data_IF_025044748726
#
_entry.id   IF_025044748726
#
_cell.length_a   1.000
_cell.length_b   1.000
_cell.length_c   1.000
_cell.angle_alpha   90.00
_cell.angle_beta   90.00
_cell.angle_gamma   90.00
#
_symmetry.space_group_name_H-M   'P 1'
#
loop_
_entity.id
_entity.type
_entity.pdbx_description
1 polymer ?
#
# COMPACT_ATOMS: atom_id res chain seq x y z
N UNK A 1 12.47 13.46 -21.93
CA UNK A 1 13.34 13.87 -22.32
C UNK A 1 14.38 15.26 -22.96
N UNK A 2 15.24 15.71 -23.11
CA UNK A 2 15.29 16.45 -23.20
C UNK A 2 16.03 17.02 -24.30
N UNK A 3 14.58 16.84 -25.13
CA UNK A 3 14.67 16.74 -26.79
C UNK A 3 15.21 16.46 -27.80
N UNK A 4 15.53 15.23 -27.07
CA UNK A 4 16.19 14.32 -28.06
C UNK A 4 15.43 12.82 -28.43
N UNK A 5 14.36 13.41 -29.19
CA UNK A 5 13.12 12.25 -29.45
C UNK A 5 14.07 11.35 -30.29
N UNK A 6 14.50 11.77 -31.64
CA UNK A 6 14.83 11.23 -32.40
C UNK A 6 16.26 9.58 -31.99
N UNK A 7 16.79 10.66 -31.10
CA UNK A 7 18.42 9.70 -30.09
C UNK A 7 17.36 8.69 -29.68
N UNK A 8 16.10 8.99 -29.02
CA UNK A 8 15.83 8.12 -27.83
C UNK A 8 15.17 6.83 -28.73
N UNK A 9 14.34 7.42 -29.91
CA UNK A 9 14.24 6.00 -31.22
C UNK A 9 15.16 4.99 -31.29
N UNK A 10 16.44 5.84 -31.88
CA UNK A 10 17.37 4.84 -31.92
C UNK A 10 17.84 3.91 -30.69
N UNK A 11 18.13 4.54 -29.85
CA UNK A 11 18.35 3.42 -28.39
C UNK A 11 16.69 2.31 -28.13
N UNK A 12 16.11 2.62 -28.43
CA UNK A 12 14.85 1.63 -28.67
C UNK A 12 14.98 0.61 -29.63
N UNK A 13 15.20 1.33 -30.32
CA UNK A 13 15.57 0.12 -31.47
C UNK A 13 16.46 -0.67 -30.99
N UNK A 14 17.90 -0.38 -30.82
CA UNK A 14 18.71 -1.21 -30.28
C UNK A 14 18.27 -2.17 -29.44
N UNK A 15 17.57 -1.78 -28.37
CA UNK A 15 17.09 -2.41 -26.93
C UNK A 15 16.46 -3.36 -27.41
N UNK A 16 15.52 -3.47 -28.31
CA UNK A 16 14.39 -4.13 -29.11
C UNK A 16 15.42 -5.57 -30.36
N UNK A 17 16.16 -4.69 -30.02
CA UNK A 17 17.28 -5.69 -31.77
C UNK A 17 16.38 -5.35 -33.04
N UNK A 18 15.62 -4.36 -33.04
CA UNK A 18 14.48 -4.20 -33.73
C UNK A 18 14.73 -3.12 -34.81
N UNK A 19 14.53 -2.48 -36.29
CA UNK A 19 14.37 -1.41 -37.07
C UNK A 19 14.03 -0.40 -36.15
N UNK A 20 14.63 0.46 -36.46
CA UNK A 20 13.65 1.89 -35.93
C UNK A 20 11.95 2.08 -36.38
N UNK A 21 12.22 1.60 -38.10
CA UNK A 21 11.26 1.81 -38.44
C UNK A 21 9.95 1.16 -38.11
N UNK A 22 10.47 -0.43 -37.43
CA UNK A 22 9.50 -1.21 -37.28
C UNK A 22 7.93 -0.50 -36.53
N UNK A 23 6.86 -1.17 -36.94
CA UNK A 23 5.49 -0.38 -35.96
C UNK A 23 5.62 -0.49 -34.62
N UNK A 24 5.96 -1.89 -33.90
CA UNK A 24 6.34 -2.27 -32.82
C UNK A 24 7.14 -0.85 -31.58
N UNK A 25 8.22 -0.73 -32.34
CA UNK A 25 9.44 -0.08 -31.57
C UNK A 25 8.38 1.42 -32.21
N UNK A 26 7.93 1.91 -33.02
CA UNK A 26 7.09 3.20 -33.12
C UNK A 26 6.27 3.78 -32.30
N UNK A 27 5.33 2.42 -32.08
CA UNK A 27 4.14 2.51 -31.35
C UNK A 27 4.33 2.21 -29.52
N UNK A 28 5.49 2.15 -29.74
CA UNK A 28 6.28 1.53 -28.05
C UNK A 28 7.13 2.93 -27.91
N UNK A 29 7.50 3.89 -28.52
CA UNK A 29 8.29 5.31 -28.77
C UNK A 29 7.61 6.41 -28.47
N UNK A 30 5.87 6.13 -29.31
CA UNK A 30 5.36 7.41 -29.05
C UNK A 30 4.52 7.39 -27.85
N UNK A 31 4.12 5.86 -27.55
CA UNK A 31 3.85 5.85 -26.21
C UNK A 31 4.35 6.64 -25.06
N UNK A 32 5.58 6.13 -24.97
CA UNK A 32 6.74 6.53 -24.19
C UNK A 32 6.96 8.36 -23.98
N UNK A 33 6.51 8.93 -25.46
CA UNK A 33 6.41 10.24 -26.16
C UNK A 33 5.52 10.92 -25.18
N UNK A 34 4.39 10.12 -25.38
CA UNK A 34 2.61 10.75 -25.09
C UNK A 34 3.11 11.01 -23.74
N UNK A 35 3.86 9.98 -22.93
CA UNK A 35 3.66 10.09 -21.17
C UNK A 35 4.65 10.83 -20.51
N UNK A 36 5.89 10.89 -21.50
CA UNK A 36 6.77 11.72 -20.88
C UNK A 36 6.73 13.74 -21.35
N UNK A 37 5.75 13.83 -22.25
CA UNK A 37 5.17 15.12 -22.66
C UNK A 37 3.91 15.15 -21.58
N UNK A 38 3.07 14.38 -21.14
CA UNK A 38 2.04 14.62 -20.03
C UNK A 38 2.64 15.15 -19.04
N UNK A 39 3.60 14.04 -18.39
CA UNK A 39 4.38 14.37 -17.48
C UNK A 39 5.20 16.09 -17.48
N UNK A 40 5.49 16.07 -18.58
CA UNK A 40 6.17 17.96 -18.69
C UNK A 40 4.89 18.43 -18.68
N UNK A 41 4.13 18.46 -19.36
CA UNK A 41 2.97 19.55 -19.24
C UNK A 41 2.35 19.85 -18.07
N UNK A 42 1.95 18.90 -17.54
CA UNK A 42 1.43 18.85 -15.67
C UNK A 42 2.44 19.68 -14.80
N UNK A 43 3.65 19.13 -15.24
CA UNK A 43 4.95 19.78 -14.02
C UNK A 43 4.70 21.00 -14.25
N UNK A 44 5.07 21.73 -15.77
CA UNK A 44 4.79 23.16 -15.96
C UNK A 44 3.35 23.75 -15.47
N UNK A 45 1.97 23.04 -15.82
CA UNK A 45 1.10 23.72 -15.11
C UNK A 45 0.93 24.21 -14.27
N UNK A 46 1.27 23.10 -13.25
CA UNK A 46 1.19 22.69 -11.53
C UNK A 46 2.16 23.54 -11.33
N UNK A 47 3.42 24.05 -11.54
CA UNK A 47 4.87 24.91 -11.35
C UNK A 47 5.04 25.18 -12.09
N UNK A 48 5.27 26.56 -12.78
CA UNK A 48 5.54 27.30 -13.68
C UNK A 48 7.13 27.82 -13.32
N UNK A 49 7.52 28.05 -12.27
CA UNK A 49 8.90 28.36 -11.87
C UNK A 49 9.81 27.34 -11.80
N UNK A 50 9.22 25.91 -12.45
CA UNK A 50 10.19 24.90 -12.01
C UNK A 50 11.42 24.84 -12.26
N UNK A 51 11.87 25.43 -13.45
CA UNK A 51 13.26 25.86 -14.21
C UNK A 51 14.27 26.09 -12.70
N UNK A 52 13.42 27.65 -12.36
CA UNK A 52 14.58 27.79 -11.50
C UNK A 52 14.91 27.57 -9.71
N UNK A 53 14.00 26.37 -9.77
CA UNK A 53 14.28 26.34 -8.29
C UNK A 53 13.69 24.36 -8.18
N UNK A 54 14.63 23.64 -8.40
CA UNK A 54 14.38 21.99 -9.04
C UNK A 54 13.98 21.46 -7.39
N UNK A 55 14.70 22.26 -6.32
CA UNK A 55 14.43 21.53 -4.90
C UNK A 55 13.39 21.82 -4.22
N UNK A 56 12.90 23.17 -4.67
CA UNK A 56 11.62 23.81 -4.22
C UNK A 56 10.26 23.36 -4.60
N UNK A 57 10.57 22.80 -5.52
CA UNK A 57 9.28 21.88 -6.77
C UNK A 57 9.42 20.89 -6.09
N UNK A 58 10.62 20.07 -6.03
CA UNK A 58 10.39 18.57 -4.87
C UNK A 58 9.76 19.03 -3.67
N UNK A 59 9.67 19.73 -2.59
CA UNK A 59 9.74 19.55 -1.66
C UNK A 59 7.45 20.36 -1.86
N UNK A 60 7.59 21.23 -2.72
CA UNK A 60 5.60 21.60 -2.80
C UNK A 60 5.23 20.54 -3.50
N UNK A 61 5.52 19.48 -4.42
CA UNK A 61 5.24 18.43 -4.42
C UNK A 61 4.78 17.30 -3.64
N UNK A 62 5.54 17.29 -2.58
CA UNK A 62 5.25 16.98 -1.26
C UNK A 62 4.05 17.19 -0.80
N UNK A 63 4.00 18.50 -0.44
CA UNK A 63 3.12 19.41 0.40
C UNK A 63 1.82 19.02 -0.50
N UNK A 64 1.65 19.18 -1.63
CA UNK A 64 0.54 18.50 -2.38
C UNK A 64 -0.23 17.79 -1.89
N UNK A 65 0.66 16.77 -1.55
CA UNK A 65 -0.29 15.13 -1.33
C UNK A 65 -0.93 15.62 0.24
N UNK A 66 -1.06 16.55 0.58
CA UNK A 66 -2.18 16.60 1.70
C UNK A 66 -2.80 18.41 0.78
N UNK A 67 -2.97 18.86 0.34
CA UNK A 67 -3.90 19.99 -0.14
C UNK A 67 -5.02 19.39 -0.47
N UNK A 68 -6.57 19.66 -0.30
CA UNK A 68 -7.74 19.34 -0.49
C UNK A 68 -8.12 18.56 -1.67
N UNK A 69 -7.52 18.90 -2.63
CA UNK A 69 -7.74 18.02 -3.59
C UNK A 69 -7.07 16.42 -3.82
N UNK A 70 -6.03 16.32 -3.11
CA UNK A 70 -5.42 14.95 -2.52
C UNK A 70 -5.67 14.55 -1.53
N UNK A 71 -6.19 15.07 -0.56
CA UNK A 71 -6.15 14.61 1.15
C UNK A 71 -7.06 13.72 1.52
N UNK A 72 -8.00 13.36 0.62
CA UNK A 72 -8.82 12.19 1.04
C UNK A 72 -8.49 10.67 0.37
N UNK A 73 -7.91 10.60 -0.77
CA UNK A 73 -6.67 9.80 -1.36
C UNK A 73 -5.36 9.08 -0.27
N UNK A 74 -4.44 10.57 -0.03
CA UNK A 74 -3.81 10.56 0.91
C UNK A 74 -3.95 9.93 2.47
N UNK A 75 -4.90 10.38 3.07
CA UNK A 75 -5.62 10.04 4.03
C UNK A 75 -5.23 8.24 4.16
N UNK A 76 -6.42 7.84 2.72
CA UNK A 76 -6.28 6.60 2.84
C UNK A 76 -5.17 5.59 2.45
N UNK A 77 -4.20 6.29 1.71
CA UNK A 77 -3.04 5.78 1.44
C UNK A 77 -2.20 5.72 2.54
N UNK A 78 -2.08 6.66 3.53
CA UNK A 78 -1.23 6.65 4.77
C UNK A 78 -1.85 6.30 6.06
N UNK A 79 -3.46 5.77 6.16
CA UNK A 79 -4.28 5.50 7.09
C UNK A 79 -4.03 3.87 7.11
N UNK A 80 -4.26 3.28 6.01
CA UNK A 80 -4.24 1.86 5.73
C UNK A 80 -2.80 0.90 6.38
N UNK A 81 -1.54 1.66 5.90
CA UNK A 81 -0.39 1.29 6.25
C UNK A 81 -0.05 1.57 7.59
N UNK A 82 -0.34 2.37 8.12
CA UNK A 82 -0.47 2.81 9.67
C UNK A 82 -1.20 1.88 10.49
N UNK A 83 -2.24 1.37 10.23
CA UNK A 83 -3.26 0.33 10.79
C UNK A 83 -2.72 -0.74 10.79
N UNK A 84 -2.13 -1.28 9.40
CA UNK A 84 -1.32 -2.75 9.88
C UNK A 84 -0.43 -2.28 10.19
N UNK A 85 0.87 -1.34 10.46
CA UNK A 85 1.47 -1.82 11.55
C UNK A 85 1.32 -1.62 13.08
N UNK A 86 -0.22 -0.75 13.47
CA UNK A 86 -0.84 -0.54 14.81
C UNK A 86 -1.33 -1.54 14.80
N UNK A 87 -2.08 -3.06 13.89
CA UNK A 87 -2.48 -4.04 14.61
C UNK A 87 -1.66 -4.64 15.10
N UNK A 88 -0.02 -4.55 15.20
CA UNK A 88 0.34 -5.66 16.34
C UNK A 88 1.94 -6.67 15.55
N UNK A 89 1.23 -6.46 13.73
CA UNK A 89 2.14 -8.16 13.50
C UNK A 89 3.45 -8.12 13.64
N UNK A 90 4.30 -7.11 13.43
CA UNK A 90 5.53 -6.60 13.59
C UNK A 90 6.18 -6.61 14.94
N UNK A 91 5.57 -6.21 16.13
CA UNK A 91 5.60 -6.70 17.20
C UNK A 91 5.71 -7.94 17.99
N UNK A 92 4.58 -8.59 16.98
CA UNK A 92 4.46 -10.37 16.96
C UNK A 92 5.82 -10.85 16.63
N UNK A 93 5.61 -10.65 15.64
CA UNK A 93 6.61 -11.44 14.62
C UNK A 93 8.33 -11.14 15.74
N UNK A 94 8.84 -9.89 16.16
CA UNK A 94 10.22 -9.82 16.64
C UNK A 94 9.83 -10.26 17.85
N UNK A 95 8.61 -10.14 18.91
CA UNK A 95 8.34 -10.96 20.14
C UNK A 95 8.01 -12.41 20.33
N UNK A 96 7.23 -12.87 19.15
CA UNK A 96 6.67 -14.60 19.27
C UNK A 96 6.85 -14.96 20.64
N UNK A 97 8.22 -15.36 20.46
CA UNK A 97 8.40 -16.30 21.50
C UNK A 97 7.81 -15.72 23.15
N UNK A 98 8.30 -14.57 23.58
CA UNK A 98 8.19 -13.43 24.76
C UNK A 98 6.06 -13.86 24.81
N UNK A 99 5.46 -13.53 23.54
CA UNK A 99 4.28 -13.39 23.69
C UNK A 99 4.00 -14.84 23.95
N UNK A 100 4.64 -16.23 23.46
CA UNK A 100 3.88 -17.87 23.78
C UNK A 100 4.45 -17.73 24.98
N UNK A 101 4.92 -17.37 25.75
CA UNK A 101 5.89 -17.24 27.18
C UNK A 101 5.19 -16.98 28.11
N UNK A 102 4.43 -15.74 27.72
CA UNK A 102 3.72 -15.23 28.69
C UNK A 102 2.31 -15.69 28.22
N UNK A 103 1.81 -17.16 27.61
CA UNK A 103 0.73 -17.46 28.14
C UNK A 103 1.10 -18.85 28.36
N UNK A 104 2.18 -19.10 28.93
CA UNK A 104 2.44 -20.22 29.62
C UNK A 104 3.46 -21.37 28.99
N UNK A 105 3.59 -21.16 27.95
CA UNK A 105 4.65 -22.44 27.31
C UNK A 105 5.67 -22.25 28.16
N UNK A 106 6.54 -23.27 27.32
CA UNK A 106 7.84 -23.77 27.45
C UNK A 106 8.83 -22.94 26.31
N UNK A 107 9.70 -22.59 26.27
CA UNK A 107 10.51 -22.00 25.77
C UNK A 107 10.82 -22.52 24.63
N UNK A 108 11.29 -24.14 24.56
CA UNK A 108 11.37 -24.79 23.05
C UNK A 108 10.17 -24.65 22.32
N UNK A 109 8.88 -25.09 22.92
CA UNK A 109 7.71 -24.43 21.86
C UNK A 109 7.53 -23.70 21.55
N UNK A 110 7.34 -22.29 23.01
CA UNK A 110 7.24 -20.92 22.22
C UNK A 110 8.11 -20.36 20.85
N UNK A 111 9.88 -21.31 20.71
CA UNK A 111 10.41 -20.86 19.55
C UNK A 111 9.80 -21.95 18.06
N UNK A 112 9.73 -22.97 18.64
CA UNK A 112 8.85 -24.02 17.61
C UNK A 112 7.18 -23.23 16.71
N UNK A 113 6.39 -22.78 18.05
CA UNK A 113 5.00 -21.88 17.24
C UNK A 113 6.09 -20.92 17.02
N UNK A 114 6.89 -20.03 17.05
CA UNK A 114 6.98 -18.47 16.70
C UNK A 114 7.55 -18.77 14.89
N UNK A 115 8.22 -20.64 14.61
CA UNK A 115 8.76 -21.01 13.53
C UNK A 115 7.40 -21.08 12.87
N UNK A 116 6.56 -21.74 13.38
CA UNK A 116 5.08 -21.93 12.68
C UNK A 116 4.39 -20.60 12.57
N UNK A 117 4.40 -19.65 12.86
CA UNK A 117 3.49 -18.14 12.54
C UNK A 117 4.04 -17.95 11.31
N UNK A 118 5.16 -18.19 10.98
CA UNK A 118 6.05 -17.50 9.57
C UNK A 118 4.98 -18.52 8.56
N UNK A 119 5.09 -19.75 8.63
CA UNK A 119 4.57 -20.90 7.91
C UNK A 119 2.83 -20.50 7.91
N UNK A 120 2.26 -19.83 8.69
CA UNK A 120 0.71 -19.71 8.51
C UNK A 120 0.26 -18.45 8.01
N UNK A 121 2.27 -17.57 8.07
CA UNK A 121 1.49 -16.03 7.24
C UNK A 121 1.68 -16.13 5.84
N UNK A 122 2.56 -17.69 5.30
CA UNK A 122 2.96 -18.21 3.94
C UNK A 122 1.84 -18.76 3.27
N UNK A 123 1.09 -19.43 4.31
CA UNK A 123 0.16 -19.85 3.78
C UNK A 123 -0.98 -19.51 3.66
N UNK A 124 -1.66 -17.95 4.66
CA UNK A 124 -2.45 -17.02 4.43
C UNK A 124 -2.24 -16.14 3.21
N UNK A 125 -0.88 -16.24 2.94
CA UNK A 125 -0.52 -14.75 2.34
C UNK A 125 -0.75 -15.47 0.61
N UNK A 126 -0.52 -16.92 0.26
CA UNK A 126 0.07 -17.33 -1.08
C UNK A 126 -1.77 -17.10 -2.24
N UNK A 127 -2.88 -18.13 -1.07
CA UNK A 127 -4.37 -18.09 -1.70
C UNK A 127 -4.91 -16.09 -2.10
N UNK A 128 -4.52 -15.78 -0.92
CA UNK A 128 -4.75 -13.93 -1.05
C UNK A 128 -4.36 -13.60 -2.52
N UNK A 129 -3.34 -13.32 -2.92
CA UNK A 129 -2.65 -12.94 -3.94
C UNK A 129 -3.64 -13.54 -5.34
N UNK A 130 -3.72 -14.93 -5.54
CA UNK A 130 -4.83 -15.65 -6.35
C UNK A 130 -6.11 -14.72 -6.49
N UNK A 131 -6.89 -14.50 -5.14
CA UNK A 131 -8.24 -14.25 -5.02
C UNK A 131 -8.44 -12.62 -5.11
N UNK A 132 -7.24 -11.74 -4.24
CA UNK A 132 -7.51 -10.58 -4.24
C UNK A 132 -8.16 -9.64 -4.90
N UNK A 133 -8.40 -9.63 -6.45
CA UNK A 133 -9.09 -9.21 -7.09
C UNK A 133 -10.46 -9.45 -7.29
N UNK A 134 -11.17 -10.63 -6.85
CA UNK A 134 -12.35 -11.07 -6.82
C UNK A 134 -13.55 -10.73 -5.43
N UNK A 135 -12.46 -10.10 -4.25
CA UNK A 135 -12.77 -10.14 -2.98
C UNK A 135 -12.88 -8.85 -2.83
N UNK A 136 -12.57 -7.78 -2.98
CA UNK A 136 -12.46 -6.27 -3.19
C UNK A 136 -11.92 -6.16 -1.96
N UNK A 137 -11.09 -4.38 -2.24
CA UNK A 137 -10.36 -4.10 -1.59
C UNK A 137 -11.01 -3.39 0.17
N UNK A 138 -11.85 -2.74 -0.24
CA UNK A 138 -12.25 -2.47 0.80
C UNK A 138 -13.64 -3.22 1.55
N UNK A 139 -13.65 -4.51 1.27
CA UNK A 139 -14.44 -5.28 2.01
C UNK A 139 -13.39 -6.18 2.81
N UNK A 140 -11.62 -6.54 2.07
CA UNK A 140 -11.18 -6.63 2.69
C UNK A 140 -10.35 -5.82 4.21
N UNK A 141 -10.16 -4.56 3.80
CA UNK A 141 -9.98 -4.15 4.78
C UNK A 141 -11.25 -3.69 6.09
N UNK A 142 -12.31 -3.68 5.87
CA UNK A 142 -13.35 -3.89 6.65
C UNK A 142 -13.45 -5.12 7.75
N UNK A 143 -13.64 -5.89 6.79
CA UNK A 143 -13.54 -7.48 7.50
C UNK A 143 -12.22 -8.20 8.10
N UNK A 144 -11.40 -7.48 7.49
CA UNK A 144 -10.16 -8.02 7.94
C UNK A 144 -9.81 -7.15 9.21
N UNK A 145 -10.24 -5.88 9.34
CA UNK A 145 -10.00 -5.31 10.87
C UNK A 145 -11.01 -5.73 11.80
N UNK A 146 -11.70 -6.05 11.43
CA UNK A 146 -13.06 -7.10 12.44
C UNK A 146 -12.44 -8.64 13.04
N UNK A 147 -12.17 -8.95 11.57
CA UNK A 147 -11.34 -10.54 12.28
C UNK A 147 -10.03 -10.40 12.77
N UNK A 148 -9.41 -9.46 12.25
CA UNK A 148 -8.14 -8.98 13.60
C UNK A 148 -8.61 -8.79 14.60
N UNK A 149 -9.52 -7.82 14.69
CA UNK A 149 -9.73 -7.32 16.23
C UNK A 149 -10.20 -8.26 17.16
N UNK A 150 -10.84 -8.76 16.78
CA UNK A 150 -11.75 -10.18 17.82
C UNK A 150 -10.71 -10.90 18.39
N UNK A 151 -9.47 -11.50 18.06
CA UNK A 151 -8.59 -12.59 18.71
C UNK A 151 -8.12 -11.54 19.68
N UNK A 152 -7.84 -10.45 19.17
CA UNK A 152 -7.44 -9.21 19.89
C UNK A 152 -7.87 -9.34 21.45
N UNK A 153 -9.18 -8.87 21.16
CA UNK A 153 -9.91 -8.54 22.59
C UNK A 153 -10.31 -9.31 23.07
N UNK A 154 -10.80 -10.64 22.62
CA UNK A 154 -10.59 -11.84 23.76
C UNK A 154 -9.61 -12.12 24.17
N UNK A 155 -8.04 -12.18 23.71
CA UNK A 155 -7.22 -11.96 24.49
C UNK A 155 -6.82 -11.08 25.60
N UNK A 156 -6.96 -9.86 25.48
CA UNK A 156 -7.07 -8.92 26.51
C UNK A 156 -7.83 -9.50 27.64
N UNK A 157 -9.36 -10.20 27.52
CA UNK A 157 -10.16 -10.29 28.52
C UNK A 157 -9.73 -11.50 29.19
N UNK A 158 -8.90 -12.53 28.18
CA UNK A 158 -8.35 -13.74 28.99
C UNK A 158 -6.99 -13.52 29.75
N UNK A 159 -5.87 -13.09 28.86
CA UNK A 159 -4.99 -12.64 29.34
C UNK A 159 -5.27 -11.75 31.22
N UNK A 160 -6.22 -10.63 30.98
CA UNK A 160 -6.92 -9.91 32.64
C UNK A 160 -7.30 -11.33 33.31
N UNK A 161 -7.69 -12.10 33.05
CA UNK A 161 -8.34 -12.79 33.95
C UNK A 161 -7.39 -13.98 34.28
N UNK A 162 -6.80 -15.04 33.71
CA UNK A 162 -6.14 -16.41 33.77
C UNK A 162 -4.37 -15.96 33.68
N UNK A 163 -3.77 -14.55 33.40
CA UNK A 163 -2.36 -14.24 33.63
C UNK A 163 -1.30 -14.50 34.81
N UNK A 164 -2.63 -14.56 36.44
CA UNK A 164 -1.73 -15.23 37.35
C UNK A 164 -1.32 -16.05 37.29
N UNK A 165 -1.86 -17.16 36.68
CA UNK A 165 -1.76 -19.02 36.69
C UNK A 165 -2.03 -19.69 36.33
N UNK A 166 -1.34 -19.44 34.96
CA UNK A 166 -1.03 -20.78 33.63
C UNK A 166 -1.02 -21.83 33.92
N UNK A 167 -0.58 -22.55 34.70
CA UNK A 167 0.05 -24.17 35.03
C UNK A 167 -1.49 -24.28 35.54
N UNK A 168 -2.57 -23.77 36.22
CA UNK A 168 -4.08 -24.47 36.32
C UNK A 168 -4.60 -24.45 35.60
N UNK A 169 -4.48 -23.29 34.22
CA UNK A 169 -5.22 -22.81 33.05
C UNK A 169 -4.64 -23.02 31.74
N UNK A 170 -4.12 -24.23 31.59
CA UNK A 170 -3.26 -24.97 30.25
C UNK A 170 -3.83 -25.08 29.07
N UNK A 171 -4.87 -25.05 29.53
CA UNK A 171 -6.16 -25.13 28.08
C UNK A 171 -6.60 -23.68 28.01
N UNK A 172 -6.75 -22.86 28.76
CA UNK A 172 -6.67 -21.76 28.20
C UNK A 172 -5.38 -20.91 27.55
N UNK A 173 -4.31 -21.10 27.91
CA UNK A 173 -3.41 -21.07 27.28
C UNK A 173 -3.20 -21.23 25.81
N UNK A 174 -3.32 -22.81 25.53
CA UNK A 174 -3.71 -23.34 24.03
C UNK A 174 -4.43 -22.86 23.69
N UNK A 175 -5.83 -22.16 23.67
CA UNK A 175 -6.54 -21.20 23.25
C UNK A 175 -6.18 -20.24 23.08
N UNK A 176 -5.62 -19.34 23.29
CA UNK A 176 -4.64 -18.18 22.86
C UNK A 176 -3.69 -18.20 21.89
N UNK A 177 -2.66 -19.05 22.35
CA UNK A 177 -2.19 -19.75 21.20
C UNK A 177 -2.86 -19.86 19.52
N UNK A 178 -4.06 -20.65 20.15
CA UNK A 178 -4.83 -20.58 18.36
C UNK A 178 -5.52 -19.39 18.35
N UNK A 179 -5.64 -18.28 18.85
CA UNK A 179 -6.36 -16.85 18.94
C UNK A 179 -5.32 -16.11 18.11
N UNK A 180 -3.94 -16.30 18.62
CA UNK A 180 -2.71 -15.65 18.25
C UNK A 180 -2.97 -16.18 16.32
N UNK A 181 -2.70 -17.57 16.16
CA UNK A 181 -3.08 -18.20 14.71
C UNK A 181 -4.23 -17.52 13.66
N UNK A 182 -5.08 -17.53 14.80
CA UNK A 182 -6.56 -16.73 13.82
C UNK A 182 -6.17 -15.68 13.34
N UNK A 183 -5.55 -14.62 14.20
CA UNK A 183 -5.14 -12.96 13.89
C UNK A 183 -4.36 -13.05 12.96
N UNK A 184 -3.26 -13.84 13.20
CA UNK A 184 -1.97 -14.02 11.89
C UNK A 184 -2.42 -14.31 10.55
N UNK A 185 -3.33 -15.20 10.42
CA UNK A 185 -3.81 -16.18 9.26
C UNK A 185 -5.37 -14.61 8.70
N UNK A 186 -5.79 -13.71 9.81
CA UNK A 186 -6.52 -12.94 9.18
C UNK A 186 -5.78 -11.86 8.65
N UNK A 187 -4.88 -11.45 9.19
CA UNK A 187 -4.12 -10.51 9.16
C UNK A 187 -3.13 -10.69 7.39
N UNK A 188 -3.06 -11.84 7.08
CA UNK A 188 -2.30 -12.39 6.13
C UNK A 188 -2.83 -12.37 5.15
N UNK A 189 -4.19 -12.66 5.47
CA UNK A 189 -5.58 -12.87 4.29
C UNK A 189 -6.01 -10.83 3.80
N UNK A 190 -5.16 -10.33 4.49
CA UNK A 190 -6.42 -8.94 4.65
C UNK A 190 -5.40 -7.72 4.46
N UNK A 191 -4.82 -7.50 5.52
CA UNK A 191 -4.00 -6.10 5.50
C UNK A 191 -2.42 -6.24 5.34
N UNK A 192 -2.22 -7.56 5.31
CA UNK A 192 -0.72 -7.95 4.46
C UNK A 192 -0.63 -6.80 3.54
N UNK A 193 -1.58 -8.30 2.60
CA UNK A 193 -1.39 -7.24 1.29
C UNK A 193 -1.85 -6.09 0.48
N UNK A 194 -2.66 -5.76 1.43
CA UNK A 194 -3.20 -4.45 1.10
C UNK A 194 -2.95 -2.72 1.25
N UNK A 195 -2.61 -3.20 2.49
CA UNK A 195 -1.26 -2.10 2.62
C UNK A 195 -0.04 -1.71 1.87
N UNK A 196 0.48 -2.69 1.03
CA UNK A 196 1.11 -2.39 -0.28
C UNK A 196 0.43 -2.28 -1.76
N UNK A 197 -1.11 -2.98 -1.43
CA UNK A 197 -1.34 -2.69 -3.12
C UNK A 197 -2.25 -1.35 -3.16
N UNK A 198 -3.31 -0.51 -2.25
CA UNK A 198 -3.92 0.02 -2.05
C UNK A 198 -3.28 1.69 -1.85
N UNK A 199 -2.45 1.86 -1.68
CA UNK A 199 -1.65 3.30 -2.19
C UNK A 199 -1.39 3.54 -3.20
N UNK A 200 -1.01 2.31 -3.80
CA UNK A 200 -0.72 2.18 -5.51
C UNK A 200 -1.72 2.81 -6.32
N UNK A 201 -2.69 1.97 -6.27
CA UNK A 201 -4.43 2.10 -6.92
C UNK A 201 -4.91 3.49 -6.88
N UNK A 202 -4.40 4.05 -5.23
CA UNK A 202 -5.28 5.13 -5.09
C UNK A 202 -4.69 6.53 -5.66
N UNK A 203 -3.58 6.56 -5.86
CA UNK A 203 -2.48 7.81 -6.34
C UNK A 203 -2.90 7.61 -8.18
N UNK A 204 -3.19 8.59 -8.50
CA UNK A 204 -2.66 9.04 -9.89
C UNK A 204 -1.55 9.14 -10.54
N UNK A 205 -1.46 8.39 -11.86
CA UNK A 205 0.13 8.89 -12.30
C UNK A 205 1.45 9.28 -12.22
N UNK A 206 0.71 10.96 -11.49
CA UNK A 206 2.21 11.61 -11.81
C UNK A 206 2.57 12.14 -10.59
N UNK A 207 1.62 11.31 -9.39
CA UNK A 207 1.61 11.74 -7.66
C UNK A 207 1.57 10.55 -7.10
N UNK A 208 1.73 8.99 -7.89
CA UNK A 208 1.98 7.91 -7.44
C UNK A 208 3.30 7.75 -6.82
N UNK A 209 3.83 8.02 -7.67
CA UNK A 209 5.61 7.63 -6.89
C UNK A 209 6.13 8.29 -5.38
N UNK A 210 5.17 9.24 -5.26
CA UNK A 210 5.72 10.29 -3.80
C UNK A 210 4.68 9.84 -3.03
N UNK A 211 3.95 9.61 -3.63
CA UNK A 211 2.48 8.80 -2.45
C UNK A 211 2.82 8.05 -2.00
N UNK A 212 2.88 6.29 -2.97
CA UNK A 212 3.50 5.38 -2.04
C UNK A 212 4.52 5.41 -1.29
N UNK A 213 5.44 6.26 -2.09
CA UNK A 213 7.00 7.00 -0.79
C UNK A 213 6.58 7.12 0.31
N UNK A 214 5.47 7.87 0.75
CA UNK A 214 4.88 8.50 1.89
C UNK A 214 4.37 7.39 2.63
N UNK A 215 3.57 6.16 1.85
CA UNK A 215 2.78 5.37 2.94
C UNK A 215 4.00 4.30 2.81
N UNK A 216 5.10 4.02 2.04
CA UNK A 216 6.17 3.17 2.47
C UNK A 216 6.97 3.99 3.93
N UNK A 217 7.00 5.43 3.68
CA UNK A 217 7.73 5.91 4.83
C UNK A 217 6.52 5.76 5.90
N UNK A 218 5.50 5.94 6.05
CA UNK A 218 4.79 5.48 6.95
C UNK A 218 4.57 4.01 7.48
N UNK A 219 4.97 3.40 6.85
CA UNK A 219 5.14 1.63 7.45
C UNK A 219 6.42 1.47 7.75
N UNK A 220 7.44 2.54 7.63
CA UNK A 220 8.55 2.11 8.31
C UNK A 220 8.74 2.61 9.85
N UNK A 221 8.11 3.73 9.22
CA UNK A 221 7.99 5.22 10.86
C UNK A 221 6.91 4.29 12.09
N UNK A 222 6.18 3.87 11.61
CA UNK A 222 5.29 3.01 12.19
C UNK A 222 5.68 1.69 12.71
N UNK A 223 6.17 1.12 12.03
CA UNK A 223 7.11 -0.10 12.57
C UNK A 223 8.06 0.02 13.54
N UNK A 224 8.98 1.34 13.28
CA UNK A 224 9.93 1.93 14.55
C UNK A 224 9.27 2.21 15.64
N UNK A 225 8.42 2.36 15.90
CA UNK A 225 7.58 3.31 17.38
C UNK A 225 6.86 1.76 17.49
N UNK A 226 6.06 0.71 16.95
CA UNK A 226 6.11 -0.46 17.35
C UNK A 226 6.96 -1.32 18.15
N UNK A 227 8.23 -1.62 17.15
CA UNK A 227 9.02 -2.15 17.78
C UNK A 227 9.76 -1.92 18.83
N UNK A 228 9.73 -0.50 19.29
CA UNK A 228 10.42 0.46 20.47
C UNK A 228 9.72 -0.09 21.67
N UNK A 229 7.95 0.77 21.73
CA UNK A 229 7.54 0.44 22.60
C UNK A 229 6.46 -0.55 22.95
N UNK A 230 5.99 -1.98 22.10
CA UNK A 230 5.86 -2.94 22.70
C UNK A 230 6.62 -3.73 24.05
N UNK A 231 7.94 -3.72 24.01
CA UNK A 231 8.09 -4.60 24.78
C UNK A 231 7.73 -4.08 26.43
N UNK A 232 7.64 -2.49 26.04
CA UNK A 232 7.67 -1.29 27.54
C UNK A 232 6.10 -1.52 27.71
N UNK A 233 5.56 -1.67 27.08
CA UNK A 233 4.04 -2.41 27.07
C UNK A 233 3.50 -3.20 27.91
N UNK A 234 4.36 -3.99 27.19
CA UNK A 234 4.37 -5.79 27.68
C UNK A 234 4.26 -5.95 29.39
N UNK A 235 5.83 -5.31 29.11
CA UNK A 235 5.92 -4.92 30.91
C UNK A 235 4.64 -4.08 32.00
N UNK A 236 4.74 -3.15 31.27
CA UNK A 236 3.13 -2.54 32.25
C UNK A 236 2.35 -2.25 32.14
N UNK A 237 1.43 -3.08 31.02
CA UNK A 237 0.24 -2.80 30.53
C UNK A 237 -0.07 -3.87 30.79
N UNK A 238 0.41 -5.53 30.26
CA UNK A 238 0.26 -6.69 30.05
C UNK A 238 -0.61 -7.14 29.36
N UNK A 239 -1.86 -7.56 29.49
CA UNK A 239 -3.34 -7.65 29.22
C UNK A 239 -3.37 -6.30 28.31
N UNK A 240 -3.41 -5.37 28.39
CA UNK A 240 -3.55 -3.73 28.30
C UNK A 240 -2.61 -3.90 26.61
N UNK A 241 -1.87 -4.16 26.16
CA UNK A 241 -0.75 -4.61 25.32
C UNK A 241 -2.11 -5.22 23.93
N UNK A 242 -2.40 -6.38 24.61
CA UNK A 242 -3.46 -6.65 23.35
C UNK A 242 -4.84 -5.71 22.92
N UNK A 243 -5.36 -5.37 24.31
CA UNK A 243 -6.30 -4.42 23.97
C UNK A 243 -6.49 -3.32 23.12
N UNK A 244 -4.70 -3.05 23.21
CA UNK A 244 -4.40 -1.74 22.68
C UNK A 244 -4.64 -2.23 20.99
N UNK A 245 -3.90 -3.18 20.93
CA UNK A 245 -3.89 -3.65 19.42
C UNK A 245 -5.48 -3.81 18.67
N UNK A 246 -6.37 -4.63 19.73
CA UNK A 246 -7.55 -4.35 19.06
C UNK A 246 -8.55 -3.48 19.23
N UNK A 247 -8.17 -2.30 19.82
CA UNK A 247 -8.96 -0.87 19.23
C UNK A 247 -8.61 -0.29 18.12
N UNK A 248 -7.07 -0.43 17.51
CA UNK A 248 -6.49 -0.10 16.78
C UNK A 248 -7.29 -0.84 15.20
N UNK A 249 -7.25 -2.16 15.61
CA UNK A 249 -7.96 -3.17 14.56
C UNK A 249 -9.48 -2.58 14.64
N UNK A 250 -10.06 -2.18 15.82
CA UNK A 250 -11.82 -1.97 15.31
C UNK A 250 -11.82 -0.07 14.52
N UNK A 251 -10.49 0.35 15.04
CA UNK A 251 -11.01 1.65 14.55
C UNK A 251 -9.87 1.63 12.76
N UNK A 252 -9.21 0.50 12.74
CA UNK A 252 -9.20 0.45 11.02
C UNK A 252 -10.22 -0.04 10.16
N UNK A 253 -11.34 -1.02 10.74
CA UNK A 253 -12.47 -1.54 10.13
C UNK A 253 -13.36 -0.38 10.11
N UNK A 254 -13.40 0.83 11.18
CA UNK A 254 -14.44 1.71 10.95
C UNK A 254 -14.19 2.83 10.03
N UNK A 255 -12.61 2.91 9.97
CA UNK A 255 -11.91 4.32 8.96
C UNK A 255 -12.56 3.67 7.85
N UNK A 256 -12.14 2.03 7.62
CA UNK A 256 -12.23 1.57 5.91
C UNK A 256 -13.61 2.13 5.79
N UNK A 257 -14.46 1.53 6.31
CA UNK A 257 -16.07 2.02 5.95
C UNK A 257 -16.37 2.98 5.91
N UNK A 258 -15.87 3.93 6.10
CA UNK A 258 -16.07 5.54 5.94
C UNK A 258 -15.39 5.68 4.92
N UNK A 259 -14.23 5.93 5.04
CA UNK A 259 -13.56 6.37 4.13
C UNK A 259 -12.81 6.06 2.79
N UNK A 260 -12.71 4.45 2.37
CA UNK A 260 -11.58 3.49 1.62
C UNK A 260 -13.06 3.30 0.74
N UNK A 261 -12.43 3.76 -0.60
CA UNK A 261 -13.80 3.40 -1.59
C UNK A 261 -13.18 2.08 -2.16
N UNK A 262 -14.18 1.31 -2.42
CA UNK A 262 -13.76 -0.16 -3.16
C UNK A 262 -13.06 0.28 -4.70
N UNK A 263 -11.79 -0.18 -4.86
CA UNK A 263 -11.19 -0.34 -5.70
C UNK A 263 -10.51 -1.37 -6.79
N UNK A 264 -11.30 -2.40 -6.37
CA UNK A 264 -11.09 -3.91 -7.16
C UNK A 264 -11.81 -3.53 -8.40
N UNK A 265 -11.37 -3.93 -9.55
CA UNK A 265 -11.73 -4.21 -10.62
C UNK A 265 -12.39 -3.07 -11.57
N UNK A 266 -11.94 -2.06 -10.95
CA UNK A 266 -12.65 -0.44 -11.40
C UNK A 266 -11.43 0.41 -11.93
N UNK A 267 -11.79 0.82 -13.05
CA UNK A 267 -11.08 2.07 -14.29
C UNK A 267 -10.76 2.85 -12.72
N UNK A 268 -9.72 3.75 -13.20
CA UNK A 268 -9.01 4.81 -12.05
C UNK A 268 -10.51 5.49 -12.06
N UNK A 269 -11.28 6.29 -13.52
CA UNK A 269 -12.23 7.25 -12.90
C UNK A 269 -13.21 6.65 -12.21
N UNK A 270 -13.42 5.26 -12.09
CA UNK A 270 -14.35 4.62 -10.93
C UNK A 270 -14.01 4.79 -9.37
N UNK A 271 -12.51 4.65 -9.47
CA UNK A 271 -11.89 4.83 -8.13
C UNK A 271 -12.19 6.61 -7.74
N UNK A 272 -12.00 7.00 -8.72
CA UNK A 272 -12.28 8.92 -8.80
C UNK A 272 -13.16 9.20 -8.12
N UNK A 273 -14.50 9.04 -9.28
CA UNK A 273 -16.09 9.15 -8.30
C UNK A 273 -15.96 8.34 -7.05
N UNK A 274 -14.99 7.31 -6.91
CA UNK A 274 -15.24 6.82 -5.01
C UNK A 274 -14.82 7.89 -4.03
N UNK A 275 -13.96 9.07 -4.42
CA UNK A 275 -13.62 9.62 -3.73
C UNK A 275 -14.37 11.15 -3.84
N UNK A 276 -15.07 11.24 -5.03
CA UNK A 276 -15.39 12.36 -5.08
C UNK A 276 -14.81 13.35 -5.90
N UNK A 277 -13.79 13.02 -6.34
CA UNK A 277 -13.13 14.08 -7.45
C UNK A 277 -12.77 13.66 -8.59
N UNK A 278 -12.79 14.73 -9.51
CA UNK A 278 -12.86 14.84 -11.10
C UNK A 278 -10.86 15.24 -11.48
N UNK A 279 -10.15 14.92 -10.44
CA UNK A 279 -8.78 14.34 -10.63
C UNK A 279 -8.10 13.84 -11.86
N UNK A 280 -8.95 12.58 -12.37
CA UNK A 280 -8.43 12.05 -13.34
C UNK A 280 -8.98 12.02 -14.81
N UNK A 281 -10.54 12.53 -14.65
CA UNK A 281 -10.51 12.97 -15.85
C UNK A 281 -10.01 14.41 -16.49
N UNK A 282 -9.94 15.35 -15.58
CA UNK A 282 -8.50 16.47 -16.08
C UNK A 282 -7.67 15.94 -16.44
N UNK A 283 -7.00 14.98 -15.76
CA UNK A 283 -5.22 14.51 -16.06
C UNK A 283 -5.65 13.55 -17.39
N UNK A 284 -6.87 13.09 -17.62
CA UNK A 284 -7.30 12.01 -19.44
C UNK A 284 -7.42 12.86 -19.90
N UNK A 285 -8.58 14.22 -19.97
CA UNK A 285 -8.26 15.13 -20.82
C UNK A 285 -7.15 15.52 -21.39
N UNK A 286 -6.01 15.79 -20.57
CA UNK A 286 -4.85 16.74 -20.76
C UNK A 286 -3.60 15.46 -21.86
N UNK A 287 -4.04 14.29 -21.35
CA UNK A 287 -3.50 13.34 -21.72
C UNK A 287 -3.75 12.94 -23.36
N UNK A 288 -4.96 13.09 -23.70
CA UNK A 288 -5.90 12.81 -24.64
C UNK A 288 -5.45 13.53 -25.59
N UNK A 289 -5.25 14.81 -24.98
CA UNK A 289 -4.94 16.04 -26.35
C UNK A 289 -3.49 15.58 -26.46
N UNK A 290 -2.47 15.43 -25.46
CA UNK A 290 -0.60 15.46 -25.85
C UNK A 290 -0.73 14.42 -26.87
N UNK A 291 -1.59 12.88 -26.50
CA UNK A 291 -1.17 11.79 -27.48
C UNK A 291 -1.83 12.19 -28.83
N UNK A 292 -3.34 13.05 -28.98
CA UNK A 292 -3.02 12.99 -30.06
C UNK A 292 -2.26 14.12 -31.06
N UNK A 293 -1.74 15.05 -30.37
CA UNK A 293 -0.68 15.93 -30.84
C UNK A 293 0.45 14.99 -31.51
N UNK A 294 1.12 13.97 -30.44
CA UNK A 294 2.02 13.29 -30.80
C UNK A 294 2.07 12.33 -31.90
N UNK A 295 0.53 11.96 -31.64
CA UNK A 295 0.49 10.54 -32.87
C UNK A 295 -0.17 11.53 -34.19
N UNK A 296 -0.36 12.25 -34.07
CA UNK A 296 -0.98 13.51 -35.29
C UNK A 296 0.58 13.74 -35.92
N UNK A 297 1.07 14.92 -35.05
CA UNK A 297 2.31 15.08 -34.99
C UNK A 297 3.65 14.82 -36.07
N UNK A 298 3.22 13.45 -35.52
CA UNK A 298 4.72 12.54 -36.13
C UNK A 298 4.25 12.04 -37.64
N UNK A 299 2.99 11.49 -38.15
CA UNK A 299 2.43 11.50 -38.81
C UNK A 299 2.67 12.18 -39.88
N UNK A 300 2.78 13.53 -39.94
CA UNK A 300 2.84 14.36 -40.91
C UNK A 300 4.52 14.57 -41.13
N UNK A 301 5.30 14.60 -40.31
CA UNK A 301 6.65 14.24 -40.56
C UNK A 301 7.60 13.10 -41.09
N UNK A 302 6.53 11.51 -41.26
CA UNK A 302 6.98 10.96 -41.67
C UNK A 302 6.95 10.51 -43.76
N UNK A 303 5.90 11.13 -43.53
CA UNK A 303 5.35 11.54 -45.19
C UNK A 303 6.16 12.16 -45.66
N UNK A 304 7.13 13.34 -44.69
CA UNK A 304 7.90 14.36 -45.59
C UNK A 304 9.17 13.89 -45.67
N UNK A 305 9.20 12.67 -44.73
CA UNK A 305 11.20 12.27 -44.86
C UNK A 305 11.18 11.54 -46.06
N UNK A 306 9.84 10.36 -46.05
CA UNK A 306 9.25 9.41 -47.40
C UNK A 306 9.03 10.16 -48.61
N UNK A 307 9.27 11.30 -49.12
CA UNK A 307 9.55 12.04 -50.43
C UNK A 307 10.75 13.01 -50.58
N UNK A 308 11.92 12.32 -49.91
CA UNK A 308 13.26 12.85 -50.33
C UNK A 308 14.17 11.72 -50.51
#
# INVERSE_FOLDING_TARGET
MRGRDQYSLGCLAKLRRCSPQEEKVQLEWKGILSEVRFQQALLERDYPDHARHPLLVGFKQWVDLFRQRYLRRTLVALAIPFFQQFSGINAFVYYAPTFFEALGQSDNNSLILSGMVNICQFVGGVPIMLYLDRVGRRKLAIYGGIAMAIPHLVMAGLMNRFSSDWASHQAVGWFCVALIYLYVLSYSISYGPLAWVLPAEVFPSPKRAKGVGAATGMIWLANFIIGVVVPEMLLKLGWGTYLFFGIFCVAAAVFSFFLVPETSNKSLEQVAAGFGDELIDEERNLQSRISGEVWHGYGSHAEKEARV
#
